data_IF_139617079129
#
_entry.id   IF_139617079129
#
_cell.length_a   1.000
_cell.length_b   1.000
_cell.length_c   1.000
_cell.angle_alpha   90.00
_cell.angle_beta   90.00
_cell.angle_gamma   90.00
#
_symmetry.space_group_name_H-M   'P 1'
#
loop_
_entity.id
_entity.type
_entity.pdbx_description
1 polymer ?
#
# COMPACT_ATOMS: atom_id res chain seq x y z
N UNK A 1 -9.88 -19.93 20.58
CA UNK A 1 -9.27 -18.61 19.78
C UNK A 1 -10.09 -17.80 19.21
N UNK A 2 -9.86 -16.35 19.96
CA UNK A 2 -10.98 -15.49 18.77
C UNK A 2 -10.37 -15.44 17.50
N UNK A 3 -10.76 -15.93 16.26
CA UNK A 3 -10.73 -15.44 15.27
C UNK A 3 -10.27 -13.95 15.03
N UNK A 4 -9.14 -13.74 14.52
CA UNK A 4 -9.08 -12.24 14.01
C UNK A 4 -10.00 -12.04 12.91
N UNK A 5 -10.47 -10.44 13.42
CA UNK A 5 -11.62 -9.85 12.71
C UNK A 5 -11.37 -9.40 11.09
N UNK A 6 -9.83 -9.20 10.96
CA UNK A 6 -9.03 -8.33 10.20
C UNK A 6 -10.01 -8.32 8.64
N UNK A 7 -10.91 -7.87 8.54
CA UNK A 7 -11.04 -7.80 6.54
C UNK A 7 -9.97 -7.46 5.77
N UNK A 8 -9.49 -7.61 5.20
CA UNK A 8 -8.82 -6.84 3.75
C UNK A 8 -9.23 -6.36 2.52
N UNK A 9 -9.07 -4.97 2.20
CA UNK A 9 -9.44 -3.89 1.80
C UNK A 9 -7.93 -3.83 0.76
N UNK A 10 -8.69 -4.03 -0.35
CA UNK A 10 -7.27 -3.05 -1.49
C UNK A 10 -8.11 -2.39 -2.26
N UNK A 11 -7.02 -1.03 -2.58
CA UNK A 11 -7.39 -0.01 -3.30
C UNK A 11 -6.15 -0.01 -4.27
N UNK A 12 -6.10 0.96 -5.45
CA UNK A 12 -5.30 0.96 -6.35
C UNK A 12 -5.73 2.37 -7.28
N UNK A 13 -4.91 3.23 -7.34
CA UNK A 13 -5.24 4.01 -8.22
C UNK A 13 -5.19 3.80 -9.98
N UNK A 14 -6.44 3.75 -10.57
CA UNK A 14 -5.67 3.97 -12.52
C UNK A 14 -6.74 4.47 -13.16
N UNK A 15 -6.03 5.50 -13.61
CA UNK A 15 -6.35 6.43 -14.68
C UNK A 15 -7.28 6.10 -15.96
N UNK A 16 -6.69 5.12 -16.50
CA UNK A 16 -6.35 5.20 -18.18
C UNK A 16 -7.03 3.53 -18.42
N UNK A 17 -7.48 2.64 -17.18
CA UNK A 17 -7.03 1.38 -17.59
C UNK A 17 -6.06 0.62 -18.04
N UNK A 18 -4.74 1.04 -17.93
CA UNK A 18 -3.90 0.33 -19.02
C UNK A 18 -3.52 -1.39 -18.65
N UNK A 19 -3.27 -1.87 -19.60
CA UNK A 19 -3.33 -3.31 -19.80
C UNK A 19 -2.67 -3.86 -18.55
N UNK A 20 -1.68 -3.70 -17.86
CA UNK A 20 -0.19 -3.86 -17.09
C UNK A 20 -1.46 -3.79 -15.93
N UNK A 21 -2.69 -3.43 -15.68
CA UNK A 21 -3.53 -3.66 -14.27
C UNK A 21 -4.09 -4.91 -14.51
N UNK A 22 -4.45 -5.45 -15.50
CA UNK A 22 -5.18 -6.63 -15.47
C UNK A 22 -3.97 -7.97 -14.18
N UNK A 23 -2.63 -7.50 -14.00
CA UNK A 23 -2.10 -8.40 -13.86
C UNK A 23 -2.53 -8.29 -11.86
N UNK A 24 -2.75 -7.21 -11.58
CA UNK A 24 -2.88 -6.58 -10.29
C UNK A 24 -4.50 -7.43 -9.94
N UNK A 25 -5.18 -7.16 -10.41
CA UNK A 25 -7.03 -7.68 -10.60
C UNK A 25 -6.83 -9.02 -10.89
N UNK A 26 -5.50 -9.86 -11.29
CA UNK A 26 -5.91 -11.25 -11.54
C UNK A 26 -4.82 -12.02 -10.40
N UNK A 27 -3.81 -11.55 -10.07
CA UNK A 27 -3.41 -11.90 -8.77
C UNK A 27 -3.84 -11.75 -7.42
N UNK A 28 -4.66 -10.56 -7.54
CA UNK A 28 -5.15 -10.17 -6.07
C UNK A 28 -6.71 -11.19 -5.97
N UNK A 29 -7.13 -11.09 -6.92
CA UNK A 29 -8.95 -12.14 -6.79
C UNK A 29 -8.02 -13.30 -6.65
N UNK A 30 -7.39 -14.06 -6.91
CA UNK A 30 -6.62 -15.68 -6.84
C UNK A 30 -6.61 -15.74 -5.04
N UNK A 31 -5.75 -14.42 -4.60
CA UNK A 31 -5.08 -14.50 -3.10
C UNK A 31 -5.46 -13.73 -2.08
N UNK A 32 -5.98 -12.84 -2.33
CA UNK A 32 -7.10 -12.12 -1.41
C UNK A 32 -8.17 -11.53 -1.51
N UNK A 33 -9.07 -11.25 -2.63
CA UNK A 33 -9.77 -10.17 -2.90
C UNK A 33 -10.36 -9.50 -3.76
N UNK A 34 -11.74 -8.62 -3.87
CA UNK A 34 -11.86 -8.03 -4.77
C UNK A 34 -10.67 -6.60 -4.88
N UNK A 35 -10.35 -6.06 -5.81
CA UNK A 35 -9.89 -4.57 -5.94
C UNK A 35 -10.82 -3.26 -6.34
N UNK A 36 -10.92 -1.61 -5.29
CA UNK A 36 -11.48 -1.28 -5.53
C UNK A 36 -10.22 -0.05 -6.47
N UNK A 37 -10.86 -0.06 -7.35
CA UNK A 37 -10.10 1.27 -8.36
C UNK A 37 -10.82 2.12 -8.24
N UNK A 38 -9.53 3.04 -7.90
CA UNK A 38 -9.93 4.58 -7.56
C UNK A 38 -9.44 5.34 -8.75
N UNK A 39 -10.25 6.56 -9.14
CA UNK A 39 -9.74 7.58 -9.79
C UNK A 39 -9.79 7.57 -11.39
N UNK A 40 -10.19 6.24 -11.67
CA UNK A 40 -10.84 6.29 -13.20
C UNK A 40 -11.19 7.37 -14.36
N UNK A 41 -10.62 7.48 -14.98
CA UNK A 41 -11.36 9.13 -15.69
C UNK A 41 -10.17 10.09 -15.26
N UNK A 42 -9.62 10.26 -14.38
CA UNK A 42 -8.95 11.63 -13.74
C UNK A 42 -7.64 11.67 -14.83
N UNK A 43 -7.52 13.06 -15.15
CA UNK A 43 -6.28 13.24 -15.82
C UNK A 43 -4.87 13.23 -14.90
N UNK A 44 -4.77 11.64 -14.70
CA UNK A 44 -3.20 11.71 -13.70
C UNK A 44 -2.28 10.66 -14.42
N UNK A 45 -1.09 11.00 -14.44
CA UNK A 45 -0.15 10.07 -15.06
C UNK A 45 1.41 10.49 -13.91
N UNK A 46 2.12 9.16 -14.09
CA UNK A 46 3.65 9.32 -12.97
C UNK A 46 3.97 10.50 -13.21
N UNK A 47 4.32 10.99 -12.02
CA UNK A 47 5.23 12.30 -12.23
C UNK A 47 4.61 13.40 -12.68
N UNK A 48 2.91 13.51 -12.42
CA UNK A 48 2.12 14.27 -12.97
C UNK A 48 0.62 14.50 -12.39
N UNK A 49 0.35 14.86 -11.43
CA UNK A 49 -1.20 14.83 -10.98
C UNK A 49 -1.04 13.96 -9.57
N UNK A 50 -0.10 13.28 -9.24
CA UNK A 50 0.15 12.49 -8.20
C UNK A 50 -0.94 12.70 -6.67
N UNK A 51 -0.78 14.20 -7.07
CA UNK A 51 -1.64 14.86 -5.70
C UNK A 51 -3.20 13.55 -5.90
N UNK A 52 -3.88 13.77 -6.71
CA UNK A 52 -5.07 12.79 -7.09
C UNK A 52 -5.39 11.83 -6.98
N UNK A 53 -3.85 10.51 -6.67
CA UNK A 53 -3.94 9.49 -6.06
C UNK A 53 -4.04 9.43 -4.50
N UNK A 54 -3.31 10.47 -3.94
CA UNK A 54 -2.97 11.08 -2.48
C UNK A 54 -4.98 10.87 -1.98
N UNK A 55 -4.88 12.21 -2.82
CA UNK A 55 -6.99 12.73 -2.49
C UNK A 55 -6.95 11.79 -2.58
N UNK A 56 -7.50 10.59 -3.69
CA UNK A 56 -8.40 9.40 -3.87
C UNK A 56 -8.47 8.11 -2.76
N UNK A 57 -6.94 7.97 -2.14
CA UNK A 57 -6.34 7.46 -0.97
C UNK A 57 -7.59 7.79 0.11
N UNK A 58 -6.80 9.04 0.45
CA UNK A 58 -7.62 9.59 1.86
C UNK A 58 -8.91 9.78 1.49
N UNK A 59 -9.70 10.35 0.36
CA UNK A 59 -11.05 10.23 0.51
C UNK A 59 -11.87 8.17 0.35
N UNK A 60 -11.24 7.72 -0.03
CA UNK A 60 -11.39 5.98 0.00
C UNK A 60 -11.17 5.60 1.57
N UNK A 61 -10.16 5.66 2.19
CA UNK A 61 -10.19 5.58 3.69
C UNK A 61 -11.14 6.13 4.54
N UNK A 62 -11.37 7.37 4.00
CA UNK A 62 -11.97 8.69 5.11
C UNK A 62 -13.49 8.00 4.89
N UNK A 63 -13.94 7.64 3.59
CA UNK A 63 -15.33 7.30 3.53
C UNK A 63 -15.68 6.01 3.47
N UNK A 64 -15.02 4.91 4.69
CA UNK A 64 -15.13 3.97 4.60
C UNK A 64 -16.21 4.08 5.99
N UNK A 65 -16.74 3.09 6.03
CA UNK A 65 -18.15 2.77 7.24
C UNK A 65 -17.12 2.57 8.49
N UNK A 66 -17.78 2.94 10.19
CA UNK A 66 -16.75 2.79 11.23
C UNK A 66 -16.87 1.51 11.33
N UNK A 67 -17.72 0.00 11.13
CA UNK A 67 -17.53 -1.08 10.87
C UNK A 67 -15.70 -1.55 10.36
N UNK A 68 -15.60 -0.46 9.32
CA UNK A 68 -14.16 -0.78 8.83
C UNK A 68 -12.47 -0.60 9.56
N UNK A 69 -12.76 -0.18 11.15
CA UNK A 69 -11.91 0.62 11.58
C UNK A 69 -10.78 -0.23 11.61
N UNK A 70 -11.15 -1.97 12.12
CA UNK A 70 -10.25 -3.04 12.42
C UNK A 70 -10.18 -3.38 10.87
N UNK A 71 -10.12 -3.09 9.42
CA UNK A 71 -10.12 -3.62 8.72
C UNK A 71 -8.76 -3.79 8.51
N UNK A 72 -7.67 -4.31 7.27
CA UNK A 72 -6.49 -3.71 6.84
C UNK A 72 -6.20 -3.51 5.48
N UNK A 73 -6.03 -1.95 5.27
CA UNK A 73 -6.26 -1.35 3.66
C UNK A 73 -5.09 -1.56 3.67
N UNK A 74 -4.81 -2.10 2.17
CA UNK A 74 -3.63 -2.39 1.02
C UNK A 74 -3.81 -1.21 -0.02
N UNK A 75 -2.88 0.16 -0.45
CA UNK A 75 -2.88 0.98 -1.51
C UNK A 75 -1.83 0.52 -2.11
N UNK A 76 -2.48 -0.24 -3.41
CA UNK A 76 -1.32 -0.53 -4.16
C UNK A 76 -1.19 0.68 -5.52
N UNK A 77 -0.09 0.44 -6.14
CA UNK A 77 0.07 0.89 -7.29
C UNK A 77 -0.43 0.08 -8.53
N UNK A 78 -0.72 0.26 -9.49
CA UNK A 78 -1.88 -0.82 -10.10
C UNK A 78 -1.03 -1.83 -11.36
N UNK A 79 0.01 -0.71 -11.83
CA UNK A 79 0.65 -1.30 -12.92
C UNK A 79 1.53 -2.25 -13.19
N UNK A 80 2.41 -2.02 -11.54
CA UNK A 80 3.44 -2.68 -12.05
C UNK A 80 3.70 -3.33 -10.39
N UNK A 81 2.17 -4.21 -9.75
CA UNK A 81 2.22 -4.79 -8.45
C UNK A 81 1.12 -6.11 -9.09
N UNK A 82 1.71 -7.14 -8.21
CA UNK A 82 1.23 -8.47 -8.05
C UNK A 82 1.21 -8.93 -6.90
N UNK A 83 0.08 -9.57 -6.61
CA UNK A 83 -0.20 -10.17 -5.13
C UNK A 83 -0.27 -11.59 -5.32
N UNK A 84 1.17 -11.78 -4.59
CA UNK A 84 1.67 -13.51 -4.75
C UNK A 84 1.06 -14.33 -2.95
N UNK A 85 1.16 -13.42 -1.79
CA UNK A 85 0.67 -13.92 -0.65
C UNK A 85 -0.70 -14.57 -0.57
N UNK A 86 -1.04 -15.17 0.46
CA UNK A 86 -2.85 -15.28 0.72
C UNK A 86 -3.07 -14.04 1.67
N UNK A 87 -4.44 -13.85 2.11
CA UNK A 87 -5.36 -13.43 3.20
C UNK A 87 -4.47 -13.68 4.54
N UNK A 88 -4.40 -15.04 4.91
CA UNK A 88 -3.55 -15.64 6.29
C UNK A 88 -2.89 -14.86 6.52
N UNK A 89 -1.64 -15.13 5.61
CA UNK A 89 -0.22 -14.72 5.40
C UNK A 89 -0.03 -13.18 5.76
N UNK A 90 -0.92 -12.50 4.99
CA UNK A 90 -1.01 -11.26 4.78
C UNK A 90 -1.12 -10.60 6.58
N UNK A 91 -2.08 -10.93 7.05
CA UNK A 91 -2.79 -10.76 8.39
C UNK A 91 -1.61 -11.10 9.66
N UNK A 92 -1.27 -12.16 8.97
CA UNK A 92 -0.10 -12.70 10.06
C UNK A 92 1.26 -11.49 9.99
N UNK A 93 1.45 -11.39 8.85
CA UNK A 93 3.02 -10.09 8.63
C UNK A 93 2.30 -9.13 9.24
N UNK A 94 1.12 -8.52 9.23
CA UNK A 94 0.50 -7.15 9.69
C UNK A 94 0.51 -7.09 11.05
N UNK A 95 -0.28 -8.27 11.57
CA UNK A 95 -0.50 -8.14 13.12
C UNK A 95 0.98 -8.78 14.31
N UNK A 96 2.06 -9.21 13.23
CA UNK A 96 3.60 -9.30 13.73
C UNK A 96 4.15 -8.13 13.50
N UNK A 97 3.92 -7.32 12.48
CA UNK A 97 4.57 -5.93 13.06
C UNK A 97 4.04 -4.90 13.60
N UNK A 98 2.75 -4.44 13.68
CA UNK A 98 2.09 -3.68 14.83
C UNK A 98 2.25 -4.28 16.00
N UNK A 99 2.48 -5.61 16.41
CA UNK A 99 2.37 -6.07 17.89
C UNK A 99 3.96 -5.55 18.43
N UNK A 100 5.13 -5.93 17.18
CA UNK A 100 6.79 -5.25 17.27
C UNK A 100 6.88 -3.98 17.83
N UNK A 101 6.29 -3.29 16.92
CA UNK A 101 6.51 -2.01 16.50
C UNK A 101 5.45 -0.52 16.94
N UNK A 102 4.53 -1.31 17.57
CA UNK A 102 3.07 -0.62 18.16
C UNK A 102 2.80 0.44 17.01
N UNK A 103 3.05 0.29 15.67
CA UNK A 103 2.30 1.17 14.51
C UNK A 103 1.22 0.58 13.77
N UNK A 104 0.69 1.35 12.96
CA UNK A 104 -0.62 0.52 12.46
C UNK A 104 -0.50 0.79 10.57
N UNK A 105 0.71 1.82 10.72
CA UNK A 105 0.62 1.68 8.67
C UNK A 105 2.27 1.77 8.93
N UNK A 106 2.18 1.32 7.81
CA UNK A 106 3.57 0.29 6.71
C UNK A 106 3.45 0.88 5.66
N UNK A 107 4.92 1.18 5.21
CA UNK A 107 5.35 1.46 3.62
C UNK A 107 6.22 0.56 3.14
N UNK A 108 6.26 0.20 1.67
CA UNK A 108 7.23 -0.29 1.17
C UNK A 108 8.31 0.30 1.52
N UNK A 109 9.35 -0.53 1.76
CA UNK A 109 11.07 -0.10 1.71
C UNK A 109 11.77 -0.33 0.06
N UNK A 110 12.67 0.62 -0.24
CA UNK A 110 13.43 0.36 -1.31
C UNK A 110 15.07 0.71 -1.01
N UNK A 111 15.88 0.24 -2.06
CA UNK A 111 17.16 0.44 -2.00
C UNK A 111 17.76 1.47 -3.08
N UNK A 112 17.72 2.45 -2.87
CA UNK A 112 18.15 3.63 -3.48
C UNK A 112 16.80 4.17 -3.57
N UNK A 113 17.28 5.43 -2.84
CA UNK A 113 16.00 7.04 -2.99
C UNK A 113 16.35 7.80 -4.60
N UNK A 114 15.50 8.11 -5.35
CA UNK A 114 15.38 9.02 -6.07
C UNK A 114 14.71 9.95 -5.54
N UNK A 115 15.59 11.32 -5.91
CA UNK A 115 14.74 12.31 -5.56
C UNK A 115 15.96 13.16 -4.51
N UNK A 116 15.05 14.33 -3.85
CA UNK A 116 16.00 15.59 -2.99
C UNK A 116 15.77 15.23 -1.64
N UNK A 117 15.23 13.64 -1.22
CA UNK A 117 14.83 13.83 0.20
C UNK A 117 15.56 12.75 0.89
N UNK A 118 16.81 12.29 -0.25
CA UNK A 118 17.54 11.28 -0.05
C UNK A 118 18.35 10.90 1.19
N UNK A 119 19.09 12.46 1.59
CA UNK A 119 19.67 12.90 2.79
C UNK A 119 19.09 12.79 3.95
N UNK A 120 17.77 13.24 4.12
CA UNK A 120 16.85 13.15 5.25
C UNK A 120 16.15 12.02 5.70
N UNK A 121 16.36 10.99 4.94
CA UNK A 121 15.67 9.46 4.95
C UNK A 121 17.13 8.67 5.53
N UNK A 122 18.18 9.06 5.00
CA UNK A 122 19.18 8.30 5.37
C UNK A 122 20.14 8.87 7.02
N UNK A 123 19.71 9.99 6.90
CA UNK A 123 19.72 10.65 8.54
C UNK A 123 18.87 10.04 9.61
N UNK A 124 17.67 9.73 9.23
CA UNK A 124 16.51 9.44 10.14
C UNK A 124 17.09 7.72 10.31
N UNK A 125 17.47 7.16 9.04
CA UNK A 125 17.74 5.56 9.17
C UNK A 125 18.64 5.61 10.18
N UNK A 126 20.05 6.17 10.30
CA UNK A 126 21.37 6.20 11.21
C UNK A 126 20.56 6.34 12.52
N UNK A 127 19.87 7.70 12.83
CA UNK A 127 19.51 7.66 14.30
C UNK A 127 18.50 6.58 14.67
N UNK A 128 17.74 6.05 14.24
CA UNK A 128 16.78 4.72 14.42
C UNK A 128 17.29 3.30 14.42
N UNK A 129 18.75 3.69 13.65
CA UNK A 129 19.22 2.60 14.40
C UNK A 129 19.29 1.18 12.85
N UNK A 130 18.79 1.52 11.82
CA UNK A 130 18.40 0.83 10.79
C UNK A 130 19.28 0.27 10.02
N UNK A 131 19.69 -0.82 10.09
CA UNK A 131 21.03 -1.37 9.51
C UNK A 131 20.51 -2.60 8.53
N UNK A 132 19.51 -2.10 7.30
CA UNK A 132 18.94 -3.06 6.60
C UNK A 132 19.28 -1.91 4.95
N UNK A 133 19.41 -2.33 4.03
CA UNK A 133 19.53 -1.78 2.58
C UNK A 133 18.14 -0.80 2.41
N UNK A 134 16.92 -1.40 2.99
CA UNK A 134 15.89 -0.73 2.24
C UNK A 134 15.05 0.21 3.40
N UNK A 135 15.68 1.34 3.53
CA UNK A 135 15.90 2.38 4.37
C UNK A 135 14.84 3.46 3.56
N UNK A 136 14.51 4.00 2.60
CA UNK A 136 14.01 4.53 1.38
C UNK A 136 12.49 4.23 1.92
N UNK A 137 11.76 4.91 1.62
CA UNK A 137 9.92 4.68 1.54
C UNK A 137 9.60 4.63 0.24
N UNK A 138 9.12 3.84 0.07
CA UNK A 138 8.42 3.41 -1.43
C UNK A 138 6.56 3.58 -0.94
N UNK A 139 5.94 4.31 -1.91
CA UNK A 139 4.57 4.43 -1.90
C UNK A 139 3.94 4.09 -2.89
N UNK A 140 4.43 3.26 -3.36
CA UNK A 140 3.92 2.00 -4.19
C UNK A 140 2.75 0.97 -3.51
N UNK A 141 3.05 0.90 -2.12
CA UNK A 141 2.77 0.02 -1.27
C UNK A 141 2.25 1.06 0.00
#
# INVERSE_FOLDING_TARGET
>A
GLRSTHEIRIATFESSLAPMFSGLLASASQNIGPVTVLGHGLAATWGKGLQAKLDSYRDYVLGLPASASEDIILLLDANDVLVLGNRNDLIAAFEHLEKATGKHVFFGGEDGGAGPLISGQRSLADREHVHTRWIYLNSGL
#
